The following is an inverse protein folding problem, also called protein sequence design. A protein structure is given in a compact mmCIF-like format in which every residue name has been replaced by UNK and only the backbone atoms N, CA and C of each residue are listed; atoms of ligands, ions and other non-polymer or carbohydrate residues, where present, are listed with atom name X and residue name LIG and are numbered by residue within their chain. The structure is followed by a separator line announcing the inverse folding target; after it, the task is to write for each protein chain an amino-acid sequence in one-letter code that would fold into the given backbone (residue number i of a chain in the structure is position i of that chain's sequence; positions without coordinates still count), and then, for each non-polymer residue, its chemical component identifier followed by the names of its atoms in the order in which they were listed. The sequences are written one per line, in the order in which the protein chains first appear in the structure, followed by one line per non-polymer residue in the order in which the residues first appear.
data_IF_510270500211
#
_entry.id   IF_510270500211
#
_cell.length_a   1.000
_cell.length_b   1.000
_cell.length_c   1.000
_cell.angle_alpha   90.00
_cell.angle_beta   90.00
_cell.angle_gamma   90.00
#
_symmetry.space_group_name_H-M   'P 1'
#
loop_
_entity.id
_entity.type
_entity.pdbx_description
1 polymer ?
#
# COMPACT_ATOMS: atom_id res chain seq x y z
N UNK A 1 -9.48 -23.99 -0.21
CA UNK A 1 -10.51 -23.21 0.39
C UNK A 1 -11.12 -22.24 -1.13
N UNK A 2 -12.17 -22.09 -0.76
CA UNK A 2 -12.75 -20.89 -1.65
C UNK A 2 -12.82 -19.46 -0.93
N UNK A 3 -12.36 -18.74 -1.09
CA UNK A 3 -12.18 -17.27 -0.62
C UNK A 3 -12.65 -16.18 -1.30
N UNK A 4 -13.36 -15.11 -0.59
CA UNK A 4 -14.10 -14.06 -1.28
C UNK A 4 -13.44 -13.10 -0.22
N UNK A 5 -12.96 -11.84 -1.21
CA UNK A 5 -12.40 -10.62 -0.80
C UNK A 5 -13.10 -9.43 -1.09
N UNK A 6 -13.74 -8.94 -0.45
CA UNK A 6 -14.40 -7.40 -0.72
C UNK A 6 -13.54 -6.67 -0.61
N UNK A 7 -13.03 -5.63 -1.17
CA UNK A 7 -12.28 -4.40 -1.39
C UNK A 7 -12.81 -3.83 -2.81
N UNK A 8 -13.10 -2.34 -2.17
CA UNK A 8 -13.56 -1.66 -2.88
C UNK A 8 -12.64 -1.16 -4.66
N UNK A 9 -11.81 -1.19 -3.67
CA UNK A 9 -10.09 0.02 -4.76
C UNK A 9 -9.28 -1.22 -5.12
N UNK A 10 -9.17 -2.45 -5.00
CA UNK A 10 -8.67 -3.50 -5.11
C UNK A 10 -8.15 -3.23 -6.69
N UNK A 11 -6.96 -3.60 -7.41
CA UNK A 11 -6.40 -3.32 -8.53
C UNK A 11 -5.83 -4.69 -8.88
N UNK A 12 -5.86 -4.87 -10.14
CA UNK A 12 -4.84 -5.58 -10.70
C UNK A 12 -3.72 -5.38 -11.43
N UNK A 13 -2.64 -6.31 -11.97
CA UNK A 13 -0.82 -6.24 -11.85
C UNK A 13 -0.77 -5.19 -12.59
N UNK A 14 -1.63 -4.93 -13.93
CA UNK A 14 -1.81 -3.34 -15.00
C UNK A 14 -2.05 -2.28 -14.51
N UNK A 15 -2.65 -2.39 -13.34
CA UNK A 15 -3.36 -0.95 -12.67
C UNK A 15 -2.39 -0.12 -11.94
N UNK A 16 -1.82 1.23 -11.79
CA UNK A 16 -1.20 1.69 -11.29
C UNK A 16 -2.10 1.95 -9.82
N UNK A 17 -1.13 1.54 -8.65
CA UNK A 17 -1.79 1.73 -7.49
C UNK A 17 -0.99 0.23 -6.45
N UNK A 18 -1.56 -0.20 -5.24
CA UNK A 18 -1.65 -1.19 -4.60
C UNK A 18 -2.04 -2.31 -4.67
N UNK A 19 -1.50 -3.24 -5.27
CA UNK A 19 -1.90 -4.42 -5.65
C UNK A 19 -2.02 -6.00 -4.86
N UNK A 20 -2.07 -5.16 -3.17
CA UNK A 20 -2.13 -6.19 -2.12
C UNK A 20 -3.03 -7.80 -1.89
N UNK A 21 -3.91 -7.04 -2.60
CA UNK A 21 -5.16 -8.16 -2.61
C UNK A 21 -5.22 -9.26 -3.89
N UNK A 22 -4.32 -8.61 -5.07
CA UNK A 22 -3.92 -9.59 -6.30
C UNK A 22 -2.96 -9.99 -5.51
N UNK A 23 -1.85 -9.67 -5.39
CA UNK A 23 -0.90 -10.46 -4.85
C UNK A 23 -0.93 -11.79 -3.98
N UNK A 24 -1.76 -11.32 -2.94
CA UNK A 24 -2.52 -12.45 -1.73
C UNK A 24 -2.86 -13.78 -2.66
N UNK A 25 -4.14 -13.15 -3.33
CA UNK A 25 -4.84 -14.13 -4.43
C UNK A 25 -3.63 -15.08 -5.23
N UNK A 26 -3.28 -14.42 -5.84
CA UNK A 26 -2.29 -15.07 -6.59
C UNK A 26 -1.31 -15.93 -5.82
N UNK A 27 -1.14 -15.51 -4.62
CA UNK A 27 -0.22 -17.07 -3.87
C UNK A 27 -0.79 -18.18 -3.53
N UNK A 28 -2.14 -17.30 -3.07
CA UNK A 28 -3.15 -18.63 -2.52
C UNK A 28 -3.64 -19.20 -3.87
N UNK A 29 -3.92 -18.95 -4.81
CA UNK A 29 -4.21 -19.60 -6.44
C UNK A 29 -3.05 -20.78 -6.47
N UNK A 30 -1.87 -20.21 -6.15
CA UNK A 30 -0.67 -20.87 -6.45
C UNK A 30 -0.63 -21.96 -5.33
N UNK A 31 -1.46 -21.94 -4.30
CA UNK A 31 -1.67 -23.00 -3.00
C UNK A 31 -2.70 -23.75 -3.61
N UNK A 32 -3.11 -24.20 -4.34
CA UNK A 32 -4.68 -24.58 -4.67
C UNK A 32 -5.94 -23.94 -3.88
N UNK A 33 -6.11 -23.13 -3.84
CA UNK A 33 -7.77 -22.24 -3.23
C UNK A 33 -8.39 -21.66 -4.55
N UNK A 34 -9.17 -21.45 -3.92
CA UNK A 34 -10.25 -20.46 -5.49
C UNK A 34 -10.23 -19.25 -5.09
N UNK A 35 -9.92 -18.13 -5.41
CA UNK A 35 -10.32 -16.89 -4.97
C UNK A 35 -11.20 -15.93 -5.81
N UNK A 36 -12.15 -14.99 -4.97
CA UNK A 36 -12.74 -14.01 -6.02
C UNK A 36 -12.74 -12.58 -5.36
N UNK A 37 -12.33 -11.71 -6.09
CA UNK A 37 -12.26 -10.62 -5.63
C UNK A 37 -13.33 -9.82 -5.83
N UNK A 38 -13.69 -9.09 -5.27
CA UNK A 38 -15.25 -8.04 -5.73
C UNK A 38 -15.12 -6.99 -5.70
N UNK A 39 -14.58 -6.13 -6.46
CA UNK A 39 -14.38 -4.61 -6.73
C UNK A 39 -15.00 -3.85 -7.69
N UNK A 40 -14.70 -2.54 -7.45
CA UNK A 40 -15.09 -1.43 -8.46
C UNK A 40 -13.27 -1.19 -9.41
N UNK A 41 -13.84 -1.18 -10.98
CA UNK A 41 -13.07 -1.04 -11.61
C UNK A 41 -12.96 0.44 -11.72
N UNK A 42 -13.80 1.93 -11.14
CA UNK A 42 -13.44 3.08 -11.24
C UNK A 42 -12.05 3.43 -10.07
N UNK A 43 -11.19 4.06 -11.27
CA UNK A 43 -10.03 3.90 -10.40
C UNK A 43 -9.83 5.05 -9.50
N UNK A 44 -9.67 5.38 -8.40
CA UNK A 44 -9.39 6.23 -7.28
C UNK A 44 -8.62 7.21 -7.49
N UNK A 45 -7.29 7.16 -7.79
CA UNK A 45 -6.63 8.13 -8.43
C UNK A 45 -6.67 8.51 -9.71
N UNK A 46 -7.10 8.40 -10.23
CA UNK A 46 -7.27 8.71 -11.77
C UNK A 46 -8.44 9.11 -12.23
N UNK A 47 -9.55 8.60 -11.21
CA UNK A 47 -10.96 9.32 -11.47
C UNK A 47 -11.61 9.21 -12.48
N UNK A 48 -11.36 7.91 -13.21
CA UNK A 48 -12.24 6.96 -13.88
C UNK A 48 -12.55 6.17 -14.19
N UNK A 49 -13.53 5.55 -15.04
CA UNK A 49 -13.58 4.11 -15.62
C UNK A 49 -12.21 3.18 -15.88
N UNK A 50 -12.44 2.33 -15.62
CA UNK A 50 -11.12 1.50 -16.48
C UNK A 50 -11.60 0.40 -17.36
N UNK A 51 -13.10 -0.29 -16.92
CA UNK A 51 -13.41 -1.74 -17.41
C UNK A 51 -15.20 -0.59 -18.55
N UNK A 52 -15.25 -1.67 -19.34
CA UNK A 52 -16.20 -1.26 -20.07
C UNK A 52 -17.58 -2.29 -19.86
N UNK A 53 -18.67 -2.12 -19.39
CA UNK A 53 -19.71 -2.44 -19.27
C UNK A 53 -20.51 -3.10 -19.58
N UNK A 54 -21.03 -2.65 -20.53
CA UNK A 54 -21.81 -2.93 -22.25
C UNK A 54 -23.33 -2.95 -21.38
N UNK A 55 -23.76 -1.94 -20.53
CA UNK A 55 -25.22 -1.63 -19.96
C UNK A 55 -25.28 -2.27 -18.52
N UNK A 56 -24.36 -3.80 -18.09
CA UNK A 56 -24.17 -4.55 -17.43
C UNK A 56 -23.59 -3.61 -15.86
N UNK A 57 -24.82 -4.41 -14.80
CA UNK A 57 -24.10 -3.48 -13.50
C UNK A 57 -22.65 -4.12 -12.69
N UNK A 58 -21.96 -5.11 -13.05
CA UNK A 58 -20.98 -5.68 -13.13
C UNK A 58 -20.50 -6.62 -14.44
N UNK A 59 -18.87 -6.86 -14.26
CA UNK A 59 -18.10 -7.66 -15.01
C UNK A 59 -17.59 -8.57 -14.22
N UNK A 60 -17.44 -9.81 -15.06
CA UNK A 60 -16.39 -11.25 -14.25
C UNK A 60 -15.24 -11.08 -15.60
N UNK A 61 -14.60 -11.20 -14.91
CA UNK A 61 -12.71 -11.67 -15.43
C UNK A 61 -12.05 -12.71 -14.53
N UNK A 62 -10.76 -13.26 -15.14
CA UNK A 62 -9.93 -14.20 -14.39
C UNK A 62 -8.75 -13.65 -15.04
N UNK A 63 -8.19 -13.11 -14.13
CA UNK A 63 -6.47 -12.74 -14.05
C UNK A 63 -5.64 -13.66 -13.37
N UNK A 64 -4.28 -14.26 -13.97
CA UNK A 64 -3.56 -15.48 -13.48
C UNK A 64 -4.01 -15.83 -12.53
N UNK A 65 -5.64 -16.62 -12.89
CA UNK A 65 -6.07 -17.51 -11.86
C UNK A 65 -6.78 -17.02 -10.54
N UNK A 66 -6.82 -15.39 -10.89
CA UNK A 66 -7.42 -15.04 -9.48
C UNK A 66 -8.77 -14.42 -10.17
N UNK A 67 -10.23 -14.42 -9.49
CA UNK A 67 -11.46 -14.28 -10.06
C UNK A 67 -11.69 -12.60 -9.71
N UNK A 68 -12.02 -12.34 -10.53
CA UNK A 68 -12.88 -11.02 -9.98
C UNK A 68 -13.86 -10.83 -10.44
N UNK A 69 -14.59 -9.67 -9.68
CA UNK A 69 -16.18 -9.30 -10.24
C UNK A 69 -16.07 -8.07 -9.95
N UNK A 70 -16.09 -7.01 -11.13
CA UNK A 70 -15.95 -5.83 -10.90
C UNK A 70 -17.55 -5.13 -10.61
N UNK A 71 -17.50 -4.13 -10.01
CA UNK A 71 -18.79 -2.91 -9.61
C UNK A 71 -18.94 -2.04 -10.01
N UNK A 72 -19.52 -1.81 -11.29
CA UNK A 72 -19.89 -0.89 -11.61
C UNK A 72 -20.59 0.46 -10.67
N UNK A 73 -19.46 1.59 -10.26
CA UNK A 73 -20.09 2.45 -9.37
C UNK A 73 -19.97 3.72 -9.59
N UNK A 74 -20.93 4.77 -9.18
CA UNK A 74 -21.26 6.17 -9.90
C UNK A 74 -19.55 7.19 -9.86
N UNK A 75 -19.15 7.59 -10.97
CA UNK A 75 -18.37 8.16 -11.23
C UNK A 75 -18.04 9.41 -9.57
N UNK A 76 -16.74 9.82 -9.14
CA UNK A 76 -16.96 11.24 -8.23
C UNK A 76 -15.32 11.72 -8.60
N UNK A 77 -15.19 12.94 -7.73
CA UNK A 77 -14.07 13.45 -7.49
C UNK A 77 -14.14 14.38 -6.48
N UNK A 78 -12.37 14.53 -5.94
CA UNK A 78 -11.99 14.50 -4.66
C UNK A 78 -13.00 13.94 -3.59
N UNK A 79 -13.03 14.36 -1.89
CA UNK A 79 -13.73 13.49 -1.16
C UNK A 79 -14.98 13.93 -0.41
N UNK A 80 -15.70 14.70 -1.35
CA UNK A 80 -17.25 14.89 -1.03
C UNK A 80 -17.71 13.78 -0.93
N UNK A 81 -19.20 14.69 -0.84
CA UNK A 81 -20.40 13.17 -1.01
C UNK A 81 -20.45 12.65 -2.27
N UNK A 82 -19.90 12.77 -3.30
CA UNK A 82 -19.44 12.09 -4.39
C UNK A 82 -19.47 10.58 -4.42
N UNK A 83 -18.25 10.56 -3.31
CA UNK A 83 -17.18 10.06 -3.08
C UNK A 83 -18.12 8.95 -1.99
N UNK A 84 -19.37 9.35 -1.08
CA UNK A 84 -19.94 8.79 -0.05
C UNK A 84 -20.84 7.81 -0.80
N UNK A 85 -21.58 8.39 -1.76
CA UNK A 85 -22.48 7.98 -2.54
C UNK A 85 -21.98 6.64 -3.78
N UNK A 86 -20.71 6.97 -4.08
CA UNK A 86 -19.84 5.53 -4.46
C UNK A 86 -19.88 4.63 -3.63
N UNK A 87 -19.05 4.49 -2.69
CA UNK A 87 -18.86 3.78 -1.52
C UNK A 87 -20.39 3.18 -0.96
N UNK A 88 -21.55 4.14 -0.93
CA UNK A 88 -22.91 3.16 -0.38
C UNK A 88 -23.42 2.33 -2.06
N UNK A 89 -23.35 3.14 -3.37
CA UNK A 89 -23.86 2.03 -4.35
C UNK A 89 -22.73 1.31 -4.70
N UNK A 90 -21.53 1.00 -4.57
CA UNK A 90 -20.58 -0.31 -4.01
C UNK A 90 -21.09 -1.37 -3.00
N UNK A 91 -21.56 -1.00 -1.99
CA UNK A 91 -22.56 -1.86 -0.80
C UNK A 91 -23.66 -2.48 -1.25
N UNK A 92 -24.58 -1.56 -1.95
CA UNK A 92 -25.88 -1.53 -2.19
C UNK A 92 -25.88 -3.02 -3.40
N UNK A 93 -25.02 -2.34 -4.35
CA UNK A 93 -25.10 -3.45 -5.39
C UNK A 93 -24.39 -4.39 -5.20
N UNK A 94 -22.96 -5.20 -4.21
CA UNK A 94 -22.82 -6.24 -3.68
C UNK A 94 -23.65 -6.93 -2.92
N UNK A 95 -24.79 -6.15 -2.17
CA UNK A 95 -25.74 -7.24 -1.21
C UNK A 95 -26.62 -7.35 -2.41
N UNK A 96 -26.57 -6.71 -4.02
CA UNK A 96 -27.82 -7.44 -4.64
C UNK A 96 -27.59 -7.87 -5.86
N UNK A 97 -26.25 -8.06 -6.41
CA UNK A 97 -25.86 -8.59 -7.29
C UNK A 97 -24.71 -10.17 -7.03
N UNK A 98 -24.22 -9.83 -5.91
CA UNK A 98 -23.18 -11.47 -5.29
C UNK A 98 -24.50 -12.93 -5.38
N UNK A 99 -25.27 -12.46 -4.42
CA UNK A 99 -26.10 -13.66 -4.17
C UNK A 99 -26.84 -14.15 -5.37
N UNK A 100 -27.28 -13.41 -6.42
CA UNK A 100 -27.74 -13.72 -7.95
C UNK A 100 -27.01 -14.18 -9.03
N UNK A 101 -25.57 -14.61 -8.36
CA UNK A 101 -24.35 -14.92 -9.40
C UNK A 101 -23.98 -16.11 -9.31
N UNK A 102 -24.57 -16.97 -8.52
CA UNK A 102 -24.81 -18.75 -8.28
C UNK A 102 -23.35 -18.98 -8.34
N UNK A 103 -22.60 -18.61 -7.46
CA UNK A 103 -20.94 -18.93 -7.46
C UNK A 103 -20.72 -19.68 -6.40
N UNK A 104 -19.44 -20.70 -6.39
CA UNK A 104 -19.78 -21.68 -5.80
C UNK A 104 -19.38 -20.74 -4.01
N UNK A 105 -20.20 -21.47 -3.39
CA UNK A 105 -20.27 -20.24 -2.09
C UNK A 105 -18.95 -20.52 -0.87
N UNK A 106 -18.86 -19.84 -0.43
CA UNK A 106 -17.36 -19.22 0.21
C UNK A 106 -16.99 -19.76 0.72
N UNK A 107 -15.72 -20.44 1.37
CA UNK A 107 -15.54 -21.21 2.82
C UNK A 107 -14.85 -19.60 3.77
N UNK A 108 -14.67 -18.95 3.55
CA UNK A 108 -14.47 -17.77 4.22
C UNK A 108 -15.05 -16.53 2.98
N UNK A 109 -15.03 -15.00 3.85
CA UNK A 109 -15.41 -14.22 3.51
C UNK A 109 -14.54 -13.25 4.06
N UNK A 110 -13.39 -12.52 3.33
CA UNK A 110 -12.35 -11.02 4.11
C UNK A 110 -13.09 -10.16 3.62
N UNK A 111 -13.39 -8.87 4.47
CA UNK A 111 -13.57 -7.60 3.94
C UNK A 111 -12.59 -7.15 4.18
N UNK A 112 -12.43 -5.75 3.07
CA UNK A 112 -11.03 -5.08 3.42
C UNK A 112 -11.39 -3.74 3.83
N UNK A 113 -11.08 -2.77 4.46
CA UNK A 113 -11.47 -1.59 5.01
C UNK A 113 -10.24 -0.53 4.30
N UNK A 114 -11.03 -0.21 2.91
CA UNK A 114 -10.70 1.00 2.67
C UNK A 114 -12.16 2.20 3.40
N UNK A 115 -13.09 1.53 3.26
CA UNK A 115 -14.08 2.39 3.83
C UNK A 115 -15.03 1.07 4.39
N UNK A 116 -15.61 1.48 5.66
CA UNK A 116 -16.40 0.65 6.82
C UNK A 116 -17.35 -0.30 6.05
N UNK A 117 -18.45 0.60 4.79
CA UNK A 117 -19.22 0.04 4.48
C UNK A 117 -19.21 -0.91 3.03
N UNK A 118 -18.04 -1.27 2.70
CA UNK A 118 -17.51 -2.42 1.81
C UNK A 118 -17.44 -3.58 2.92
N UNK A 119 -17.12 -3.17 3.70
CA UNK A 119 -16.98 -4.52 5.05
C UNK A 119 -17.93 -4.83 5.40
N UNK A 120 -19.14 -3.79 5.73
CA UNK A 120 -20.12 -3.80 6.43
C UNK A 120 -21.04 -5.06 5.39
N UNK A 121 -20.70 -5.11 3.79
CA UNK A 121 -21.37 -6.00 2.85
C UNK A 121 -21.03 -6.91 2.86
N UNK A 122 -19.17 -7.24 3.19
CA UNK A 122 -18.69 -8.66 3.65
C UNK A 122 -19.00 -8.99 4.69
N UNK A 123 -19.35 -8.77 5.69
CA UNK A 123 -19.95 -9.64 7.11
C UNK A 123 -21.55 -9.42 6.62
N UNK A 124 -22.49 -8.84 5.98
CA UNK A 124 -24.05 -9.25 5.48
C UNK A 124 -23.72 -10.52 4.75
N UNK A 125 -23.14 -10.66 3.84
CA UNK A 125 -23.01 -11.62 2.74
C UNK A 125 -22.03 -13.24 3.62
N UNK A 126 -21.29 -12.88 4.91
CA UNK A 126 -20.44 -14.23 5.47
C UNK A 126 -21.89 -14.80 6.33
N UNK A 127 -23.34 -14.01 6.73
CA UNK A 127 -24.21 -14.57 7.45
C UNK A 127 -25.08 -15.11 6.57
N UNK A 128 -25.50 -14.35 5.29
CA UNK A 128 -26.54 -15.26 4.81
C UNK A 128 -25.52 -16.47 3.81
N UNK A 129 -24.55 -16.47 4.01
CA UNK A 129 -23.61 -17.83 3.09
C UNK A 129 -23.17 -19.23 4.31
N UNK A 130 -23.23 -18.40 5.76
CA UNK A 130 -23.22 -18.94 6.69
C UNK A 130 -21.76 -19.04 6.97
N UNK A 131 -20.84 -18.78 6.92
CA UNK A 131 -19.06 -19.10 7.00
C UNK A 131 -18.45 -17.56 7.53
N UNK A 132 -17.20 -17.90 7.85
CA UNK A 132 -16.54 -16.52 9.06
C UNK A 132 -16.12 -15.80 8.04
N UNK A 133 -16.08 -14.91 8.75
CA UNK A 133 -15.69 -13.34 8.34
C UNK A 133 -14.16 -13.27 9.20
N UNK A 134 -14.00 -12.49 8.16
CA UNK A 134 -12.40 -11.86 8.43
C UNK A 134 -12.79 -10.24 8.01
N UNK A 135 -12.31 -9.40 8.91
CA UNK A 135 -12.18 -8.30 8.97
C UNK A 135 -10.39 -7.59 8.77
N UNK A 136 -10.50 -6.91 7.09
CA UNK A 136 -9.05 -6.33 7.39
C UNK A 136 -8.94 -4.84 7.81
N UNK A 137 -8.61 -4.66 8.79
CA UNK A 137 -7.57 -2.84 8.53
C UNK A 137 -6.83 -2.76 8.10
N UNK A 138 -6.91 -1.75 7.21
CA UNK A 138 -5.97 -0.98 6.31
C UNK A 138 -5.91 0.09 6.59
N UNK A 139 -6.59 0.64 7.11
CA UNK A 139 -6.64 2.51 7.40
C UNK A 139 -7.96 2.54 9.02
N UNK A 140 -7.29 3.19 9.90
CA UNK A 140 -8.03 3.24 11.15
C UNK A 140 -9.68 4.23 10.55
N UNK A 141 -10.36 3.59 10.45
CA UNK A 141 -11.83 4.60 10.20
C UNK A 141 -12.64 4.78 11.29
N UNK A 142 -12.91 5.62 12.21
CA UNK A 142 -12.70 6.94 11.27
C UNK A 142 -11.52 7.63 12.05
N UNK A 143 -10.81 6.77 13.02
CA UNK A 143 -9.44 8.12 13.47
C UNK A 143 -8.66 8.67 12.41
N UNK A 144 -8.38 7.83 11.17
CA UNK A 144 -7.83 8.41 10.19
C UNK A 144 -8.02 10.08 9.86
N UNK A 145 -9.61 9.93 9.53
CA UNK A 145 -10.49 11.33 8.96
C UNK A 145 -9.98 12.47 10.48
N UNK A 146 -10.28 11.98 11.32
CA UNK A 146 -9.82 12.82 12.61
C UNK A 146 -8.19 13.41 12.53
N UNK A 147 -7.29 12.37 12.46
CA UNK A 147 -6.05 12.98 12.12
C UNK A 147 -5.66 13.67 10.84
N UNK A 148 -6.89 13.30 9.80
CA UNK A 148 -6.64 14.47 8.77
C UNK A 148 -7.44 15.89 8.60
N UNK A 149 -7.90 15.99 10.21
CA UNK A 149 -8.49 16.89 10.56
C UNK A 149 -9.97 17.55 10.38
N UNK A 150 -10.83 16.39 10.25
CA UNK A 150 -12.37 16.34 10.76
C UNK A 150 -12.50 16.15 12.21
N UNK A 151 -13.91 16.89 12.48
CA UNK A 151 -14.04 16.91 13.68
C UNK A 151 -14.87 15.91 14.30
N UNK A 152 -14.31 15.11 15.30
CA UNK A 152 -14.96 13.68 15.99
C UNK A 152 -16.31 14.27 16.48
N UNK A 153 -16.97 15.36 16.19
CA UNK A 153 -18.72 15.54 16.31
C UNK A 153 -19.27 15.67 15.00
N UNK A 154 -18.65 15.53 14.15
CA UNK A 154 -19.02 15.49 12.74
C UNK A 154 -20.19 13.95 12.61
N UNK A 155 -21.22 14.72 12.29
CA UNK A 155 -22.13 13.12 11.93
C UNK A 155 -22.05 12.19 11.50
N UNK A 156 -20.72 12.28 10.60
CA UNK A 156 -20.24 10.85 9.51
C UNK A 156 -19.47 10.59 10.51
N UNK A 157 -18.59 11.14 11.24
CA UNK A 157 -17.22 10.77 11.78
C UNK A 157 -18.45 9.33 13.22
N UNK A 158 -19.28 10.27 13.50
CA UNK A 158 -20.19 9.26 14.68
C UNK A 158 -20.41 8.22 14.33
N UNK A 159 -21.26 8.23 13.07
CA UNK A 159 -21.73 7.42 12.11
C UNK A 159 -20.65 6.17 12.12
N UNK A 160 -19.56 6.74 11.39
CA UNK A 160 -18.38 5.34 11.52
C UNK A 160 -18.19 5.06 12.26
N UNK A 161 -17.85 5.51 13.45
CA UNK A 161 -17.47 5.14 14.98
C UNK A 161 -18.39 3.94 15.21
N UNK A 162 -19.75 4.08 15.45
CA UNK A 162 -20.73 3.02 15.80
C UNK A 162 -20.24 2.06 14.41
N UNK A 163 -20.04 2.23 13.34
CA UNK A 163 -19.99 0.70 12.96
C UNK A 163 -18.68 0.23 12.32
N UNK A 164 -17.83 1.06 13.00
CA UNK A 164 -16.15 0.19 13.16
C UNK A 164 -15.96 -0.70 14.83
N UNK A 165 -17.07 0.56 15.87
CA UNK A 165 -17.31 -0.91 17.00
C UNK A 165 -18.22 -1.87 16.53
N UNK A 166 -19.37 -1.65 15.62
CA UNK A 166 -20.09 -2.66 15.88
C UNK A 166 -18.93 -3.62 14.50
N UNK A 167 -18.37 -3.44 13.56
CA UNK A 167 -17.93 -4.67 12.62
C UNK A 167 -16.87 -5.21 13.46
N UNK A 168 -16.04 -4.79 14.14
CA UNK A 168 -14.62 -5.28 15.00
C UNK A 168 -15.29 -6.61 16.22
N UNK A 169 -16.57 -6.30 16.41
CA UNK A 169 -17.08 -7.03 17.27
C UNK A 169 -17.74 -8.32 16.49
N UNK A 170 -17.93 -7.87 15.39
CA UNK A 170 -18.53 -9.25 14.11
C UNK A 170 -17.78 -9.70 13.80
N UNK A 171 -16.57 -9.43 13.58
CA UNK A 171 -15.14 -10.22 12.93
C UNK A 171 -14.86 -11.39 13.95
N UNK A 172 -14.67 -12.39 13.00
CA UNK A 172 -14.53 -13.89 13.60
C UNK A 172 -12.68 -13.95 13.90
N UNK A 173 -12.03 -12.89 12.79
CA UNK A 173 -10.82 -12.53 13.35
C UNK A 173 -10.60 -11.21 12.12
N UNK A 174 -9.58 -10.17 13.23
CA UNK A 174 -9.01 -9.51 12.47
C UNK A 174 -7.88 -8.89 12.17
N UNK A 175 -7.37 -8.87 10.77
CA UNK A 175 -6.11 -8.69 10.25
C UNK A 175 -5.86 -7.08 10.01
N UNK A 176 -4.49 -6.73 10.35
CA UNK A 176 -4.41 -4.87 9.66
C UNK A 176 -2.82 -5.42 9.22
N UNK A 177 -2.27 -4.40 8.35
CA UNK A 177 -0.81 -4.13 7.73
C UNK A 177 -0.30 -2.99 8.89
N UNK A 178 -1.20 -2.42 9.44
CA UNK A 178 -0.58 -1.66 10.40
C UNK A 178 -0.27 -2.38 11.82
N UNK A 179 1.22 -2.18 11.59
CA UNK A 179 2.10 -2.96 12.92
C UNK A 179 1.24 -2.92 14.56
N UNK A 180 1.26 -1.44 15.03
CA UNK A 180 0.38 -0.75 16.03
C UNK A 180 -1.35 -0.64 16.39
N UNK A 181 -1.95 -0.95 15.08
CA UNK A 181 -3.26 -1.09 14.57
C UNK A 181 -4.08 -1.29 16.11
N UNK A 182 -3.46 -2.93 17.03
CA UNK A 182 -4.08 -3.28 18.01
C UNK A 182 -4.31 -2.21 18.55
N UNK A 183 -3.26 -0.84 19.10
CA UNK A 183 -3.30 0.48 19.75
C UNK A 183 -4.77 1.03 20.34
N UNK A 184 -5.42 0.82 19.03
CA UNK A 184 -6.73 1.28 18.73
C UNK A 184 -7.96 0.19 18.84
N UNK A 185 -7.84 -1.07 17.99
CA UNK A 185 -8.81 -1.82 18.15
C UNK A 185 -8.96 -2.70 19.61
N UNK A 186 -7.88 -3.03 20.44
CA UNK A 186 -8.33 -3.38 21.13
C UNK A 186 -9.04 -2.43 22.56
N UNK A 187 -9.21 -1.10 22.01
CA UNK A 187 -10.17 -0.93 22.51
C UNK A 187 -11.51 -1.69 22.45
N UNK A 188 -12.10 -2.47 21.84
CA UNK A 188 -13.26 -2.91 21.48
C UNK A 188 -12.92 -4.45 21.51
N UNK A 189 -11.96 -5.21 21.32
CA UNK A 189 -11.89 -6.34 20.88
C UNK A 189 -10.41 -7.14 21.78
N UNK A 190 -10.09 -8.14 22.02
CA UNK A 190 -9.36 -9.08 22.97
C UNK A 190 -8.14 -9.56 21.43
N UNK A 191 -7.16 -9.80 22.29
CA UNK A 191 -6.06 -9.82 21.34
C UNK A 191 -6.10 -10.99 20.59
N UNK A 192 -6.49 -11.93 21.05
CA UNK A 192 -7.00 -12.97 20.11
C UNK A 192 -6.97 -13.19 18.82
N UNK A 193 -8.49 -12.09 19.16
CA UNK A 193 -8.83 -11.45 17.78
C UNK A 193 -8.05 -10.65 16.38
N UNK A 194 -6.86 -9.93 16.84
CA UNK A 194 -6.21 -9.48 16.13
C UNK A 194 -5.03 -10.31 15.61
N UNK A 195 -4.59 -9.78 14.36
CA UNK A 195 -3.04 -10.23 13.82
C UNK A 195 -2.48 -9.32 12.95
N UNK A 196 -1.38 -8.69 13.06
CA UNK A 196 -0.76 -8.43 11.84
C UNK A 196 0.26 -8.82 10.78
N UNK A 197 -0.56 -8.99 9.61
CA UNK A 197 -0.19 -8.97 8.16
C UNK A 197 0.40 -8.18 7.65
N UNK A 198 1.93 -7.14 7.24
CA UNK A 198 2.12 -6.12 6.59
C UNK A 198 1.80 -6.19 5.32
N UNK A 199 1.81 -5.20 4.41
CA UNK A 199 1.72 -5.06 3.26
C UNK A 199 3.44 -5.98 2.83
N UNK A 200 3.32 -6.17 1.71
CA UNK A 200 4.86 -7.18 1.13
C UNK A 200 4.95 -6.74 -0.37
N UNK A 201 6.40 -7.54 -1.09
CA UNK A 201 6.91 -7.25 -2.10
C UNK A 201 6.72 -8.33 -2.81
N UNK A 202 5.83 -8.51 -4.38
CA UNK A 202 6.22 -9.33 -5.08
C UNK A 202 7.82 -9.78 -5.63
N UNK A 203 8.30 -11.05 -5.61
CA UNK A 203 9.86 -10.74 -5.71
C UNK A 203 10.01 -10.85 -7.14
N UNK A 204 8.90 -11.83 -7.88
CA UNK A 204 9.27 -11.95 -9.43
C UNK A 204 9.01 -10.70 -9.66
N UNK A 205 8.26 -9.96 -9.31
CA UNK A 205 8.90 -8.60 -10.16
C UNK A 205 9.82 -7.14 -10.57
N UNK A 206 11.00 -7.80 -9.21
CA UNK A 206 11.83 -7.14 -8.86
C UNK A 206 13.42 -8.15 -8.85
N UNK A 207 14.14 -8.30 -9.67
CA UNK A 207 15.55 -9.37 -9.98
C UNK A 207 16.56 -8.23 -8.93
N UNK A 208 17.16 -8.93 -8.28
CA UNK A 208 17.95 -8.55 -7.47
C UNK A 208 19.96 -8.63 -8.99
N UNK A 209 19.88 -7.34 -8.77
CA UNK A 209 20.80 -7.44 -9.24
C UNK A 209 22.37 -6.82 -9.01
N UNK A 210 23.42 -6.89 -8.64
CA UNK A 210 24.79 -5.99 -8.04
C UNK A 210 24.62 -4.90 -8.98
N UNK A 211 24.62 -3.61 -8.33
CA UNK A 211 25.01 -2.36 -9.06
C UNK A 211 26.47 -2.88 -9.58
N UNK A 212 26.64 -1.98 -10.66
CA UNK A 212 27.97 -1.42 -10.90
C UNK A 212 28.27 -0.61 -10.82
N UNK A 213 29.44 -0.01 -10.51
CA UNK A 213 29.70 1.73 -10.90
C UNK A 213 29.82 2.53 -12.18
N UNK A 214 28.91 3.36 -12.18
CA UNK A 214 28.60 4.82 -13.55
C UNK A 214 29.50 5.96 -12.93
N UNK A 215 28.98 6.66 -14.40
CA UNK A 215 29.54 7.75 -14.15
C UNK A 215 29.51 8.96 -13.47
N UNK A 216 27.90 8.31 -13.02
CA UNK A 216 26.76 9.19 -12.10
C UNK A 216 26.37 8.43 -10.80
N UNK A 217 26.79 9.03 -10.04
CA UNK A 217 25.42 8.63 -8.19
C UNK A 217 24.19 9.05 -8.50
N UNK A 218 23.34 8.20 -8.46
CA UNK A 218 21.99 8.67 -8.56
C UNK A 218 21.34 8.42 -7.37
N UNK A 219 20.67 9.09 -6.83
CA UNK A 219 19.69 9.01 -5.89
C UNK A 219 18.12 9.26 -6.50
N UNK A 220 17.31 8.38 -5.89
CA UNK A 220 15.97 8.31 -6.98
C UNK A 220 15.08 7.92 -5.93
N UNK A 221 13.70 8.66 -5.86
CA UNK A 221 12.37 8.64 -5.47
C UNK A 221 11.58 7.98 -6.52
N UNK A 222 10.68 7.09 -6.55
CA UNK A 222 9.55 6.55 -7.47
C UNK A 222 8.55 6.45 -6.58
N UNK A 223 7.08 7.26 -7.06
CA UNK A 223 5.82 7.05 -6.98
C UNK A 223 5.34 8.15 -6.72
N UNK A 224 3.65 8.30 -5.77
CA UNK A 224 3.53 9.30 -5.33
C UNK A 224 3.79 11.12 -4.90
N UNK A 225 3.63 11.79 -5.56
CA UNK A 225 4.15 13.21 -5.58
C UNK A 225 3.64 13.69 -4.49
N UNK A 226 3.53 13.54 -3.36
CA UNK A 226 1.95 14.10 -2.42
C UNK A 226 2.55 15.18 -1.58
N UNK A 227 1.81 15.80 -0.38
CA UNK A 227 2.80 16.48 0.74
C UNK A 227 2.92 15.57 1.59
N UNK A 228 2.46 14.19 2.06
CA UNK A 228 2.91 13.45 2.77
C UNK A 228 4.49 13.06 2.46
N UNK A 229 5.16 12.87 1.22
CA UNK A 229 6.52 12.42 1.03
C UNK A 229 7.18 13.98 0.85
N UNK A 230 6.98 15.28 1.09
CA UNK A 230 7.61 16.42 1.27
C UNK A 230 8.87 16.26 0.65
N UNK A 231 9.32 15.99 -0.99
CA UNK A 231 10.29 15.84 -1.40
C UNK A 231 10.85 17.46 -2.17
N UNK A 232 10.35 18.11 -1.51
CA UNK A 232 11.13 19.58 -1.38
C UNK A 232 12.23 19.59 -0.85
N UNK A 233 12.37 18.33 0.06
CA UNK A 233 13.55 18.67 0.75
C UNK A 233 14.50 18.01 0.19
N UNK A 234 14.31 16.70 -0.97
CA UNK A 234 15.21 16.24 -1.88
C UNK A 234 15.57 17.42 -3.20
N UNK A 235 14.96 17.88 -3.56
CA UNK A 235 14.96 18.94 -4.32
C UNK A 235 16.21 20.38 -3.94
N UNK A 236 16.25 20.78 -2.17
CA UNK A 236 16.93 21.15 -1.43
C UNK A 236 18.10 20.50 -1.22
N UNK A 237 18.22 19.48 -1.03
CA UNK A 237 19.45 18.46 -1.08
C UNK A 237 20.29 19.04 -2.90
N UNK A 238 19.44 18.36 -3.48
CA UNK A 238 20.11 18.99 -4.94
C UNK A 238 20.97 20.62 -5.36
N UNK A 239 19.87 20.85 -4.73
CA UNK A 239 20.90 22.54 -4.69
C UNK A 239 21.89 22.72 -3.84
N UNK A 240 22.05 22.00 -2.45
CA UNK A 240 23.24 22.01 -1.88
C UNK A 240 24.77 21.10 -2.90
N UNK A 241 24.19 20.26 -3.27
CA UNK A 241 25.26 18.97 -3.88
C UNK A 241 25.20 19.74 -5.16
N UNK A 242 25.10 20.29 -5.76
CA UNK A 242 24.98 21.15 -7.67
C UNK A 242 26.52 21.11 -7.97
N UNK A 243 27.45 21.36 -6.93
CA UNK A 243 28.89 21.41 -7.60
C UNK A 243 29.73 20.22 -7.35
N UNK A 244 28.79 19.26 -6.87
CA UNK A 244 29.52 17.81 -7.19
C UNK A 244 28.59 17.19 -8.51
N UNK A 245 29.61 17.11 -9.70
CA UNK A 245 28.77 17.27 -11.02
C UNK A 245 28.01 15.91 -11.48
N UNK A 246 28.76 14.63 -10.72
CA UNK A 246 28.53 13.09 -10.64
C UNK A 246 27.03 12.83 -10.01
N UNK A 247 26.79 13.68 -8.51
CA UNK A 247 26.17 13.59 -8.25
C UNK A 247 24.63 14.21 -9.14
N UNK A 248 23.33 13.01 -9.57
CA UNK A 248 22.43 13.30 -9.77
C UNK A 248 20.82 12.73 -9.28
N UNK A 249 19.75 13.87 -8.82
CA UNK A 249 18.58 13.30 -8.11
C UNK A 249 17.36 12.88 -9.19
N UNK A 250 16.63 11.71 -9.16
CA UNK A 250 16.06 11.64 -9.90
C UNK A 250 14.72 11.14 -9.55
N UNK A 251 13.42 11.76 -9.78
CA UNK A 251 11.86 12.20 -8.94
C UNK A 251 11.36 11.58 -10.33
N UNK A 252 10.49 10.00 -10.04
CA UNK A 252 9.65 9.24 -10.71
C UNK A 252 8.52 9.27 -10.48
N UNK A 253 7.17 10.05 -11.01
CA UNK A 253 5.75 9.98 -10.33
C UNK A 253 5.02 11.12 -11.05
N UNK A 254 3.94 10.86 -10.32
CA UNK A 254 2.81 11.89 -10.48
C UNK A 254 1.95 12.37 -8.88
N UNK A 255 1.17 13.12 -8.75
CA UNK A 255 0.69 13.50 -7.71
C UNK A 255 1.02 15.30 -7.54
N UNK A 256 -0.19 15.49 -6.47
CA UNK A 256 -0.53 16.97 -6.33
C UNK A 256 0.51 18.53 -6.34
N UNK A 257 1.62 17.62 -6.08
CA UNK A 257 2.86 18.14 -5.65
C UNK A 257 3.96 18.66 -6.93
N UNK A 258 3.74 17.55 -8.05
CA UNK A 258 4.54 17.84 -8.93
C UNK A 258 4.54 18.81 -10.08
N UNK A 259 4.15 19.81 -10.24
CA UNK A 259 4.21 20.98 -10.14
C UNK A 259 4.62 22.03 -9.95
N UNK A 260 4.74 21.96 -8.62
CA UNK A 260 5.23 22.77 -7.69
C UNK A 260 6.68 22.45 -7.76
N UNK A 261 7.19 21.30 -7.43
CA UNK A 261 8.39 21.29 -7.61
C UNK A 261 9.07 21.01 -8.70
N UNK A 262 8.40 21.08 -10.08
CA UNK A 262 9.12 21.50 -11.38
C UNK A 262 9.49 23.06 -11.64
N UNK A 263 8.63 23.78 -10.80
CA UNK A 263 8.41 24.84 -10.85
C UNK A 263 10.04 25.89 -9.89
N UNK A 264 9.74 24.80 -8.61
CA UNK A 264 10.87 24.68 -7.76
C UNK A 264 12.39 24.71 -8.20
N UNK A 265 12.79 23.45 -8.77
CA UNK A 265 13.87 22.74 -9.76
C UNK A 265 14.32 24.43 -10.62
N UNK A 266 13.54 24.54 -11.48
CA UNK A 266 13.27 26.18 -12.76
C UNK A 266 13.93 27.38 -12.07
N UNK A 267 13.43 27.71 -10.84
CA UNK A 267 13.27 28.40 -9.95
C UNK A 267 14.65 28.65 -9.45
N UNK A 268 15.46 27.54 -9.44
CA UNK A 268 17.10 27.44 -8.64
C UNK A 268 17.67 26.64 -10.00
N UNK A 269 17.54 27.25 -11.37
CA UNK A 269 18.03 26.81 -12.32
C UNK A 269 19.09 25.37 -11.74
N UNK A 270 18.23 24.68 -11.29
CA UNK A 270 19.38 23.13 -11.30
C UNK A 270 19.32 22.04 -12.35
N UNK A 271 20.16 21.47 -12.43
CA UNK A 271 21.20 20.87 -13.49
C UNK A 271 21.30 19.32 -13.55
N UNK A 272 21.35 18.88 -11.94
CA UNK A 272 21.67 17.70 -11.67
C UNK A 272 20.39 16.90 -10.60
N UNK A 273 18.71 17.14 -11.12
CA UNK A 273 18.07 16.52 -10.83
C UNK A 273 17.00 16.89 -12.06
N UNK A 274 16.04 15.42 -12.02
CA UNK A 274 14.83 15.27 -12.99
C UNK A 274 13.55 15.25 -12.04
N UNK A 275 12.54 15.75 -12.95
CA UNK A 275 10.95 15.32 -12.52
C UNK A 275 10.47 14.86 -13.69
N UNK A 276 10.41 13.56 -13.29
CA UNK A 276 10.00 12.76 -14.97
C UNK A 276 8.25 12.25 -14.59
N UNK A 277 8.08 11.58 -15.57
CA UNK A 277 6.24 11.28 -15.32
C UNK A 277 6.63 9.55 -15.41
N UNK A 278 5.28 9.17 -14.48
CA UNK A 278 5.06 7.74 -13.99
C UNK A 278 5.41 6.62 -15.09
N UNK A 279 6.39 5.82 -15.33
CA UNK A 279 6.46 4.83 -15.32
C UNK A 279 5.36 3.89 -15.67
N UNK A 280 5.51 2.30 -16.28
CA UNK A 280 4.69 1.49 -16.68
C UNK A 280 5.37 0.31 -14.90
N UNK A 281 4.88 -0.33 -14.68
CA UNK A 281 4.95 -1.12 -13.17
C UNK A 281 6.47 -1.62 -13.11
N UNK A 282 6.50 -2.64 -14.46
CA UNK A 282 7.39 -3.39 -15.27
C UNK A 282 9.10 -2.58 -15.11
N UNK A 283 9.11 -0.91 -15.52
CA UNK A 283 9.53 -0.15 -16.06
C UNK A 283 10.38 0.70 -13.95
N UNK A 284 9.62 0.70 -13.47
CA UNK A 284 10.31 0.89 -12.16
C UNK A 284 11.18 0.26 -11.61
N UNK A 285 11.27 -1.50 -11.87
CA UNK A 285 11.76 -2.02 -11.29
C UNK A 285 13.57 -1.24 -12.24
N UNK A 286 13.36 -0.82 -12.98
CA UNK A 286 15.05 -0.72 -13.99
C UNK A 286 15.30 0.27 -13.59
N UNK A 287 14.47 1.64 -12.98
CA UNK A 287 14.93 2.92 -12.27
C UNK A 287 15.20 2.44 -10.77
N UNK A 288 14.54 1.53 -9.77
CA UNK A 288 15.19 1.32 -8.54
C UNK A 288 16.73 0.55 -8.97
N UNK A 289 16.98 -0.67 -9.56
CA UNK A 289 18.39 -0.99 -9.65
C UNK A 289 19.40 -0.39 -10.72
N UNK A 290 19.02 1.35 -11.28
CA UNK A 290 19.94 2.15 -11.64
C UNK A 290 20.10 2.74 -10.88
N UNK A 291 19.80 3.09 -9.69
CA UNK A 291 19.68 4.09 -8.57
C UNK A 291 21.19 3.66 -8.04
N UNK A 292 22.05 4.80 -7.06
CA UNK A 292 23.17 4.37 -5.71
C UNK A 292 22.12 4.45 -4.71
N UNK A 293 21.05 5.09 -3.96
CA UNK A 293 20.04 5.78 -3.38
C UNK A 293 18.88 5.61 -3.60
N UNK A 294 17.97 4.74 -3.15
CA UNK A 294 16.50 5.26 -2.83
C UNK A 294 16.37 6.04 -1.58
N UNK A 295 15.84 6.75 -2.25
CA UNK A 295 15.24 7.77 -0.97
C UNK A 295 13.87 7.78 -0.52
N UNK A 296 13.45 7.79 0.57
CA UNK A 296 12.32 7.36 1.44
C UNK A 296 11.78 8.32 1.87
N UNK A 297 10.78 9.84 2.12
CA UNK A 297 10.43 10.22 3.13
C UNK A 297 8.89 10.23 3.55
N UNK A 298 8.70 10.83 5.05
CA UNK A 298 7.17 10.37 5.42
C UNK A 298 7.75 11.94 6.56
N UNK A 299 6.48 12.86 6.18
CA UNK A 299 6.23 13.74 7.06
C UNK A 299 6.01 13.34 8.54
N UNK A 300 6.35 14.03 9.66
CA UNK A 300 6.04 13.90 11.38
C UNK A 300 4.67 14.05 10.73
N UNK A 301 3.45 12.74 11.07
CA UNK A 301 2.15 13.29 11.34
C UNK A 301 1.49 12.20 12.15
N UNK A 302 0.41 12.77 12.40
CA UNK A 302 -0.70 11.72 13.64
C UNK A 302 -1.07 10.39 12.89
N UNK A 303 -1.10 10.50 11.54
CA UNK A 303 -1.81 9.23 10.72
C UNK A 303 -0.75 7.97 10.51
N UNK A 304 0.61 8.30 11.31
CA UNK A 304 1.59 7.11 11.48
C UNK A 304 1.66 6.80 12.74
N UNK A 305 1.07 7.12 13.42
CA UNK A 305 1.19 6.80 14.96
C UNK A 305 0.60 5.26 15.22
N UNK A 306 -0.34 4.82 14.32
CA UNK A 306 -0.46 3.08 14.31
C UNK A 306 0.86 2.78 13.20
N UNK A 307 1.97 3.22 13.26
CA UNK A 307 2.35 2.74 11.87
C UNK A 307 2.30 2.57 10.81
N UNK A 308 3.97 2.19 9.93
CA UNK A 308 3.68 2.01 8.33
C UNK A 308 3.08 1.07 7.68
N UNK A 309 3.38 0.84 6.83
CA UNK A 309 3.66 -0.17 5.64
C UNK A 309 3.08 0.30 4.28
N UNK A 310 4.64 0.42 3.78
CA UNK A 310 4.49 0.84 2.72
C UNK A 310 4.86 0.47 1.23
N UNK A 311 3.91 0.14 0.26
CA UNK A 311 4.09 -1.44 -0.92
C UNK A 311 5.97 -0.51 -1.62
N UNK A 312 5.43 0.64 -1.55
CA UNK A 312 7.25 1.57 -1.97
C UNK A 312 8.38 1.22 -1.20
N UNK A 313 8.26 1.27 0.39
CA UNK A 313 9.40 0.83 0.70
C UNK A 313 9.82 -0.50 0.96
N UNK A 314 8.97 -1.69 0.52
CA UNK A 314 9.19 -2.98 0.70
C UNK A 314 9.73 -3.26 -1.13
N UNK A 315 8.96 -2.68 -2.12
CA UNK A 315 9.92 -2.39 -3.82
C UNK A 315 11.27 -1.97 -3.58
N UNK A 316 11.87 -0.77 -2.39
CA UNK A 316 12.94 -0.03 -2.33
C UNK A 316 13.86 -1.45 -1.69
N UNK A 317 13.53 -2.03 -0.58
CA UNK A 317 14.35 -2.99 0.11
C UNK A 317 14.54 -4.40 -0.97
N UNK A 318 13.73 -4.86 -1.55
CA UNK A 318 13.27 -5.63 -2.70
C UNK A 318 14.25 -5.49 -3.51
N UNK A 319 14.74 -3.46 -4.23
CA UNK A 319 15.69 -3.54 -4.66
C UNK A 319 17.38 -4.02 -4.72
N UNK A 320 17.63 -3.82 -3.00
CA UNK A 320 19.02 -4.48 -3.00
C UNK A 320 19.45 -3.19 -2.98
N UNK A 321 18.94 -1.89 -3.06
CA UNK A 321 19.77 -0.43 -2.95
C UNK A 321 20.47 0.43 -1.20
N UNK A 322 21.31 1.15 -1.10
CA UNK A 322 21.07 1.58 -0.14
C UNK A 322 20.01 2.74 -0.19
N UNK A 323 19.09 2.68 1.19
CA UNK A 323 18.15 3.34 1.34
C UNK A 323 18.35 4.34 2.51
N UNK A 324 17.56 6.07 2.08
CA UNK A 324 17.42 6.87 3.65
C UNK A 324 16.25 7.08 3.40
N UNK A 325 15.79 6.29 4.40
CA UNK A 325 14.22 6.52 5.32
C UNK A 325 14.06 7.67 6.26
N UNK A 326 13.63 8.49 5.93
CA UNK A 326 12.82 9.48 6.57
C UNK A 326 11.74 9.57 6.64
N UNK A 327 11.52 9.63 8.65
CA UNK A 327 10.91 8.79 9.59
C UNK A 327 10.80 9.16 10.80
N UNK A 328 9.96 9.21 11.39
CA UNK A 328 9.32 9.33 12.79
C UNK A 328 8.58 8.03 13.18
N UNK A 329 8.42 7.14 12.15
CA UNK A 329 7.10 5.90 12.49
C UNK A 329 7.52 5.28 13.88
N UNK A 330 7.02 4.27 14.17
CA UNK A 330 7.13 4.00 15.50
C UNK A 330 8.11 2.54 14.68
N UNK A 331 7.70 1.86 13.84
CA UNK A 331 8.26 0.88 13.14
C UNK A 331 9.27 1.25 12.12
N UNK A 332 9.81 0.80 11.66
CA UNK A 332 10.88 0.97 10.86
C UNK A 332 11.63 -0.29 10.35
N UNK A 333 11.74 -0.57 9.03
CA UNK A 333 11.59 -1.96 8.17
C UNK A 333 13.60 -1.34 8.15
N UNK A 334 13.98 -0.93 7.69
CA UNK A 334 14.92 -0.31 7.39
C UNK A 334 15.89 -0.58 8.68
N UNK A 335 15.61 0.22 9.98
CA UNK A 335 16.35 0.02 11.11
C UNK A 335 16.53 -1.65 11.86
N UNK A 336 14.98 -2.18 11.41
CA UNK A 336 15.32 -3.48 12.07
C UNK A 336 15.73 -4.55 10.68
N UNK A 337 16.41 -4.10 9.69
CA UNK A 337 17.51 -4.85 8.62
C UNK A 337 18.72 -4.56 9.38
N UNK A 338 18.53 -3.76 10.08
CA UNK A 338 20.25 -3.25 10.51
C UNK A 338 20.75 -2.73 9.07
N UNK A 339 20.79 -2.42 8.08
CA UNK A 339 21.34 -1.99 7.10
C UNK A 339 20.17 -0.72 6.22
N UNK A 340 21.11 0.28 6.23
CA UNK A 340 20.23 1.73 5.21
C UNK A 340 20.83 2.52 6.33
N UNK A 341 19.83 3.81 6.15
CA UNK A 341 20.31 5.15 6.94
C UNK A 341 18.75 5.55 7.63
N UNK A 342 18.60 5.82 8.70
CA UNK A 342 17.34 6.38 8.88
C UNK A 342 17.85 7.93 9.66
N UNK A 343 17.03 8.68 8.91
CA UNK A 343 17.02 10.37 9.28
C UNK A 343 15.79 10.99 9.93
N UNK A 344 15.71 12.03 10.45
CA UNK A 344 14.83 12.50 11.25
C UNK A 344 14.05 13.22 9.64
N UNK A 345 12.60 13.35 9.80
CA UNK A 345 11.50 14.10 9.01
C UNK A 345 12.25 15.45 8.53
N UNK A 346 12.26 16.13 7.51
CA UNK A 346 12.67 17.67 7.31
C UNK A 346 13.65 17.93 7.67
N UNK A 347 15.11 17.19 7.83
CA UNK A 347 15.71 17.61 8.15
C UNK A 347 17.24 17.75 7.21
N UNK A 348 17.28 18.69 6.29
CA UNK A 348 17.85 18.97 5.30
C UNK A 348 19.69 18.31 5.50
N UNK A 349 20.39 19.24 6.46
CA UNK A 349 21.40 19.00 6.94
C UNK A 349 21.98 17.65 7.06
N UNK A 350 20.79 16.91 7.74
CA UNK A 350 21.23 15.20 7.95
C UNK A 350 21.12 14.47 6.66
N UNK A 351 19.80 15.01 5.58
CA UNK A 351 19.86 14.44 4.96
C UNK A 351 21.74 14.84 3.44
N UNK A 352 21.62 15.77 3.46
CA UNK A 352 22.93 16.11 3.21
C UNK A 352 24.09 15.48 3.07
N UNK A 353 24.28 15.62 4.60
CA UNK A 353 25.52 14.71 5.31
C UNK A 353 25.40 13.21 5.23
N UNK A 354 24.45 12.58 5.23
CA UNK A 354 24.04 11.52 4.68
C UNK A 354 24.18 10.83 3.24
N UNK A 355 24.12 11.46 2.10
CA UNK A 355 24.15 11.37 1.04
C UNK A 355 25.66 11.63 0.88
N UNK A 356 26.41 12.40 1.16
CA UNK A 356 27.88 12.80 1.14
C UNK A 356 28.54 11.52 1.93
N UNK A 357 27.99 10.75 3.08
CA UNK A 357 28.84 9.83 3.68
C UNK A 357 28.43 8.50 2.84
N UNK A 358 27.45 8.10 2.13
CA UNK A 358 27.03 6.86 1.42
C UNK A 358 27.78 6.81 0.03
N UNK A 359 28.09 8.46 -0.69
CA UNK A 359 28.68 8.71 -1.66
C UNK A 359 30.21 8.33 -1.40
N UNK A 360 30.69 8.55 -0.36
CA UNK A 360 31.82 7.71 -0.50
C UNK A 360 32.17 6.66 -0.07
N UNK A 361 31.64 6.05 -0.15
CA UNK A 361 31.79 4.24 0.30
C UNK A 361 32.03 3.53 -1.16
N UNK A 362 32.96 2.40 -1.18
CA UNK A 362 33.11 2.05 -2.07
C UNK A 362 31.70 1.15 -2.56
N UNK A 363 31.57 1.23 -4.26
CA UNK A 363 30.37 0.34 -4.91
C UNK A 363 30.22 -1.37 -3.98
N UNK A 364 31.10 -2.21 -4.01
CA UNK A 364 31.48 -3.04 -2.51
C UNK A 364 30.36 -2.83 -1.60
N UNK A 365 30.73 -2.03 -0.84
CA UNK A 365 30.41 -1.82 0.53
C UNK A 365 28.65 -1.14 0.67
N UNK A 366 28.92 -0.33 -0.90
CA UNK A 366 27.31 0.08 -0.85
C UNK A 366 25.95 -1.23 -1.04
N UNK A 367 26.95 -2.41 -1.99
CA UNK A 367 26.21 -3.53 -2.54
C UNK A 367 25.80 -4.53 -1.70
N UNK A 368 26.91 -4.65 -0.63
CA UNK A 368 26.23 -5.07 0.96
C UNK A 368 25.77 -4.78 2.13
N UNK A 369 25.25 -3.40 1.43
CA UNK A 369 24.35 -3.07 2.47
C UNK A 369 23.06 -3.16 1.63
N UNK A 370 23.06 -3.12 0.46
CA UNK A 370 21.72 -3.44 -0.28
C UNK A 370 21.36 -4.66 -0.32
N UNK A 371 22.10 -5.71 -0.36
CA UNK A 371 21.92 -7.53 -0.27
C UNK A 371 21.47 -7.39 1.28
N UNK A 372 21.96 -7.20 2.56
CA UNK A 372 21.94 -7.60 3.78
C UNK A 372 19.99 -6.74 3.28
N UNK A 373 19.83 -5.64 3.40
CA UNK A 373 18.25 -5.15 2.69
C UNK A 373 17.67 -6.03 2.45
N UNK A 374 18.16 -6.45 1.28
CA UNK A 374 17.17 -7.61 0.45
C UNK A 374 16.97 -8.79 1.12
N UNK A 375 17.86 -9.45 1.80
CA UNK A 375 17.62 -10.57 2.08
C UNK A 375 16.50 -10.61 3.93
N UNK A 376 16.89 -9.26 4.35
CA UNK A 376 15.54 -9.16 5.21
C UNK A 376 14.28 -9.43 4.50
N UNK A 377 13.79 -8.15 3.84
CA UNK A 377 12.78 -8.34 2.95
C UNK A 377 11.98 -10.09 2.28
N UNK A 378 13.10 -10.10 1.96
CA UNK A 378 12.82 -11.95 1.22
C UNK A 378 11.97 -12.75 2.10
N UNK A 379 12.61 -12.58 3.75
CA UNK A 379 12.34 -13.25 4.54
C UNK A 379 11.09 -12.61 5.68
N UNK A 380 11.21 -11.44 5.43
CA UNK A 380 10.02 -11.30 6.40
C UNK A 380 8.80 -10.58 5.40
N UNK A 381 8.87 -10.21 4.28
CA UNK A 381 7.87 -9.59 3.54
C UNK A 381 7.69 -9.76 2.19
N UNK A 382 7.95 -10.53 2.13
CA UNK A 382 7.61 -11.44 0.91
C UNK A 382 6.50 -12.12 0.39
N UNK A 383 5.79 -11.68 -0.30
CA UNK A 383 3.97 -12.19 -0.25
C UNK A 383 4.21 -13.73 -0.37
N UNK A 384 5.25 -14.25 -0.54
CA UNK A 384 4.87 -15.70 -0.09
C UNK A 384 4.99 -15.98 1.26
N UNK A 385 5.78 -15.26 2.48
CA UNK A 385 6.08 -15.37 3.73
C UNK A 385 4.71 -15.08 4.05
N UNK A 386 4.44 -13.85 3.53
CA UNK A 386 2.96 -13.26 4.44
C UNK A 386 1.82 -13.81 3.82
N UNK A 387 1.49 -14.39 2.96
CA UNK A 387 0.60 -15.52 2.50
C UNK A 387 0.67 -17.01 3.12
N UNK A 388 1.84 -17.06 3.97
CA UNK A 388 1.95 -18.21 4.85
C UNK A 388 1.14 -17.91 6.05
N UNK A 389 1.76 -16.69 6.33
CA UNK A 389 0.37 -16.20 7.81
C UNK A 389 -0.88 -16.23 7.32
N UNK A 390 -1.06 -15.71 6.15
CA UNK A 390 -2.73 -15.42 5.93
C UNK A 390 -3.40 -16.73 5.66
N UNK A 391 -2.92 -17.44 4.71
CA UNK A 391 -3.51 -19.02 4.64
C UNK A 391 -3.73 -19.68 6.03
N UNK A 392 -2.43 -19.68 6.64
CA UNK A 392 -2.83 -20.23 7.90
C UNK A 392 -3.82 -19.93 9.21
N UNK A 393 -4.11 -18.33 9.13
CA UNK A 393 -5.11 -17.72 9.82
C UNK A 393 -6.48 -17.59 9.58
N UNK A 394 -6.93 -18.22 7.60
CA UNK A 394 -8.14 -18.57 7.26
C UNK A 394 -8.34 -19.89 7.67
N UNK A 395 -7.35 -20.73 7.24
CA UNK A 395 -7.35 -22.19 7.56
C UNK A 395 -7.94 -22.11 9.03
N UNK A 396 -7.30 -21.95 10.31
CA UNK A 396 -8.00 -21.83 11.50
C UNK A 396 -9.35 -20.96 11.91
N UNK A 397 -9.43 -20.22 10.92
CA UNK A 397 -11.00 -19.91 11.43
C UNK A 397 -11.81 -20.39 10.81
N UNK A 398 -11.61 -21.08 9.24
CA UNK A 398 -12.61 -22.25 8.81
C UNK A 398 -12.88 -23.33 10.03
N UNK A 399 -11.81 -23.80 10.22
CA UNK A 399 -12.06 -25.19 11.52
C UNK A 399 -12.45 -24.71 12.37
N UNK A 400 -12.28 -23.35 13.18
CA UNK A 400 -13.29 -23.55 13.87
C UNK A 400 -14.64 -22.75 14.15
N UNK A 401 -14.95 -22.52 12.93
CA UNK A 401 -16.46 -21.84 12.37
C UNK A 401 -17.14 -23.61 12.22
N UNK A 402 -16.58 -24.56 12.01
CA UNK A 402 -17.18 -25.60 11.55
C UNK A 402 -16.65 -26.54 12.75
N UNK A 403 -16.35 -26.62 13.68
CA UNK A 403 -15.91 -27.48 15.28
C UNK A 403 -17.12 -26.97 16.28
#
# INVERSE_FOLDING_TARGET
MNIWIFNHHALTPDMSGGTRHYDFAKELVKRGHSVTIVASSFHYSKYKEIKEYHNNEYLQETVNGVNFIWIKTPPYFGNGISRVKNMLSYTYKVLNIIPKLHLKDPDIIIGSSVHLFAVYAAHKLSKEYNTPFVMEVRDIWPQTLIDMGMSKWHPFIILLGWLEKYLYNKADKIISNLPYAFDHIGKFVSKDKFIWISNGVDLDNINYIEKIETDKFTISYTGAIGVANNLTLLVDAAEKLKEKKDIFFRIVGDGAEKLKLKELVKLKKLKNISIEDPVAKNEVSNILQSSDILYFNLKDSPVFNFGISSNKLFDYMAAGRVIIFSTKAKNNPIKDADAGYTIEPDNLKQLEQTILDIYSLQQSDRNKIGKKIRKYVEKTYSMCVLSDKLEKVLEDEVRKYNA
#
